data_IF_800958260721
#
_entry.id   IF_800958260721
#
_cell.length_a   1.000
_cell.length_b   1.000
_cell.length_c   1.000
_cell.angle_alpha   90.00
_cell.angle_beta   90.00
_cell.angle_gamma   90.00
#
_symmetry.space_group_name_H-M   'P 1'
#
loop_
_entity.id
_entity.type
_entity.pdbx_description
1 polymer ?
#
# COMPACT_ATOMS: atom_id res chain seq x y z
N UNK A 1 14.11 36.56 -3.48
CA UNK A 1 14.92 35.66 -3.96
C UNK A 1 14.20 34.58 -3.08
N UNK A 2 14.24 34.33 -1.61
CA UNK A 2 13.71 33.85 -0.51
C UNK A 2 12.45 33.08 -0.43
N UNK A 3 11.35 34.06 -0.13
CA UNK A 3 10.01 34.25 -0.17
C UNK A 3 9.13 32.83 -1.54
N UNK A 4 9.93 33.52 -2.40
CA UNK A 4 9.77 32.56 -3.94
C UNK A 4 9.68 31.33 -3.60
N UNK A 5 11.22 30.81 -3.00
CA UNK A 5 11.70 29.50 -3.15
C UNK A 5 10.71 28.81 -1.70
N UNK A 6 10.28 29.32 -0.76
CA UNK A 6 9.24 29.02 -0.10
C UNK A 6 7.96 28.84 -0.46
N UNK A 7 7.19 29.59 -1.03
CA UNK A 7 6.06 29.44 -1.69
C UNK A 7 6.11 28.11 -3.06
N UNK A 8 7.48 28.19 -3.45
CA UNK A 8 7.35 27.14 -4.60
C UNK A 8 7.38 25.83 -3.74
N UNK A 9 8.34 25.64 -2.15
CA UNK A 9 8.32 24.74 -2.07
C UNK A 9 7.15 24.13 -1.56
N UNK A 10 6.15 25.06 -0.42
CA UNK A 10 5.28 25.19 0.14
C UNK A 10 4.20 24.42 -1.27
N UNK A 11 4.18 24.93 -1.95
CA UNK A 11 3.03 24.84 -3.41
C UNK A 11 3.80 22.89 -4.18
N UNK A 12 4.99 22.92 -4.19
CA UNK A 12 5.65 21.65 -4.67
C UNK A 12 5.23 20.78 -3.32
N UNK A 13 4.87 21.20 -2.15
CA UNK A 13 4.62 20.12 -0.69
C UNK A 13 3.56 19.67 -0.76
N UNK A 14 2.58 20.94 -1.08
CA UNK A 14 0.81 20.59 -1.06
C UNK A 14 0.75 19.61 -2.33
N UNK A 15 0.96 19.92 -3.80
CA UNK A 15 0.97 19.05 -4.59
C UNK A 15 1.52 17.58 -4.48
N UNK A 16 2.29 17.47 -3.91
CA UNK A 16 2.86 15.98 -3.73
C UNK A 16 2.22 15.46 -2.82
N UNK A 17 1.84 15.84 -1.46
CA UNK A 17 0.56 15.49 -0.73
C UNK A 17 -0.15 14.89 -1.21
N UNK A 18 -1.19 16.25 -1.84
CA UNK A 18 -2.62 15.65 -2.71
C UNK A 18 -1.95 14.30 -3.75
N UNK A 19 -1.07 14.09 -4.42
CA UNK A 19 -0.58 13.13 -5.76
C UNK A 19 -0.54 12.13 -4.42
N UNK A 20 0.08 12.21 -2.61
CA UNK A 20 0.45 11.37 -2.69
C UNK A 20 -0.88 10.60 -1.76
N UNK A 21 -2.30 11.52 -1.40
CA UNK A 21 -3.66 10.51 -1.04
C UNK A 21 -4.24 10.34 -2.47
N UNK A 22 -3.84 10.72 -3.33
CA UNK A 22 -4.46 10.18 -4.51
C UNK A 22 -4.18 8.81 -4.64
N UNK A 23 -2.66 8.51 -4.64
CA UNK A 23 -2.16 7.11 -5.26
C UNK A 23 -3.05 6.42 -4.17
N UNK A 24 -3.05 6.65 -2.96
CA UNK A 24 -3.89 5.37 -1.68
C UNK A 24 -5.18 5.17 -1.96
N UNK A 25 -6.11 6.22 -2.60
CA UNK A 25 -7.23 6.30 -3.09
C UNK A 25 -7.53 5.44 -4.57
N UNK A 26 -6.53 5.45 -5.10
CA UNK A 26 -6.22 4.42 -6.48
C UNK A 26 -6.21 2.96 -5.71
N UNK A 27 -5.81 2.46 -4.91
CA UNK A 27 -5.69 1.13 -4.34
C UNK A 27 -7.09 1.05 -4.03
N UNK A 28 -8.16 1.78 -3.68
CA UNK A 28 -9.16 1.36 -2.77
C UNK A 28 -10.29 1.17 -4.50
N UNK A 29 -10.17 2.34 -4.67
CA UNK A 29 -11.02 2.89 -6.22
C UNK A 29 -10.97 2.30 -7.23
N UNK A 30 -9.93 1.83 -7.64
CA UNK A 30 -9.54 0.37 -8.77
C UNK A 30 -10.21 -0.18 -8.48
N UNK A 31 -9.46 -1.32 -7.29
CA UNK A 31 -10.38 -2.59 -7.35
C UNK A 31 -11.88 -2.73 -7.08
N UNK A 32 -12.95 -1.47 -6.27
CA UNK A 32 -13.92 -1.34 -6.50
C UNK A 32 -14.49 -1.32 -7.69
N UNK A 33 -14.03 -0.78 -8.88
CA UNK A 33 -14.40 -0.76 -10.14
C UNK A 33 -14.06 -1.92 -10.63
N UNK A 34 -13.51 -2.81 -10.97
CA UNK A 34 -13.22 -3.72 -11.06
C UNK A 34 -14.18 -5.08 -11.09
N UNK A 35 -14.25 -5.11 -9.13
CA UNK A 35 -15.17 -5.86 -8.90
C UNK A 35 -16.53 -5.52 -8.96
N UNK A 36 -16.95 -4.30 -9.27
CA UNK A 36 -18.59 -3.80 -9.76
C UNK A 36 -19.02 -4.36 -11.09
N UNK A 37 -17.73 -3.88 -11.82
CA UNK A 37 -17.64 -4.37 -13.39
C UNK A 37 -17.84 -6.00 -13.67
N UNK A 38 -17.28 -6.52 -12.50
CA UNK A 38 -17.40 -8.09 -12.89
C UNK A 38 -18.63 -8.23 -12.12
N UNK A 39 -19.89 -7.74 -11.21
CA UNK A 39 -20.80 -7.79 -10.61
C UNK A 39 -21.59 -7.71 -11.72
N UNK A 40 -21.43 -6.54 -12.59
CA UNK A 40 -22.62 -6.16 -13.70
C UNK A 40 -22.75 -7.34 -14.66
N UNK A 41 -21.71 -8.09 -14.92
CA UNK A 41 -21.71 -9.27 -15.64
C UNK A 41 -22.49 -10.56 -15.30
N UNK A 42 -22.18 -11.04 -14.19
CA UNK A 42 -22.43 -12.36 -13.12
C UNK A 42 -23.61 -11.88 -12.40
N UNK A 43 -24.12 -10.69 -11.90
CA UNK A 43 -25.06 -10.61 -11.02
C UNK A 43 -25.72 -11.33 -9.35
N UNK A 44 -24.28 -11.46 -9.51
CA UNK A 44 -24.35 -12.06 -8.17
C UNK A 44 -23.87 -11.58 -7.05
N UNK A 45 -24.79 -10.86 -5.86
CA UNK A 45 -24.90 -10.54 -4.88
C UNK A 45 -23.70 -10.63 -3.71
N UNK A 46 -23.90 -11.80 -3.51
CA UNK A 46 -23.14 -12.75 -2.38
C UNK A 46 -21.47 -12.51 -3.07
N UNK A 47 -21.35 -12.31 -3.98
CA UNK A 47 -20.23 -11.88 -4.57
C UNK A 47 -19.13 -11.01 -4.18
N UNK A 48 -20.31 -9.93 -4.84
CA UNK A 48 -19.86 -8.37 -4.52
C UNK A 48 -19.65 -7.93 -3.31
N UNK A 49 -20.39 -8.87 -2.30
CA UNK A 49 -20.35 -8.38 -0.63
C UNK A 49 -19.03 -8.94 -0.13
N UNK A 50 -18.68 -10.10 -0.09
CA UNK A 50 -17.69 -10.45 0.02
C UNK A 50 -16.29 -10.16 -0.57
N UNK A 51 -16.59 -9.87 -1.89
CA UNK A 51 -15.50 -8.84 -2.46
C UNK A 51 -14.62 -7.80 -1.67
N UNK A 52 -16.10 -6.70 -1.66
CA UNK A 52 -15.95 -5.88 -0.85
C UNK A 52 -15.67 -5.77 0.61
N UNK A 53 -16.15 -6.75 0.69
CA UNK A 53 -15.68 -6.57 2.54
C UNK A 53 -14.38 -7.03 2.85
N UNK A 54 -13.92 -7.93 2.00
CA UNK A 54 -12.66 -8.62 1.89
C UNK A 54 -11.54 -7.28 1.65
N UNK A 55 -11.97 -6.91 0.38
CA UNK A 55 -11.23 -5.40 0.13
C UNK A 55 -11.02 -4.88 1.41
N UNK A 56 -12.09 -4.49 2.14
CA UNK A 56 -11.83 -3.13 3.09
C UNK A 56 -11.12 -3.92 4.25
N UNK A 57 -11.46 -4.94 4.57
CA UNK A 57 -10.89 -5.55 5.75
C UNK A 57 -9.37 -5.48 5.24
N UNK A 58 -8.86 -5.95 3.88
CA UNK A 58 -7.50 -6.19 3.65
C UNK A 58 -6.68 -4.44 3.66
N UNK A 59 -7.41 -3.81 3.79
CA UNK A 59 -6.74 -2.13 4.11
C UNK A 59 -6.57 -1.64 5.06
N UNK A 60 -7.65 -1.97 5.73
CA UNK A 60 -8.31 -1.91 7.09
C UNK A 60 -6.79 -2.47 8.06
N UNK A 61 -6.89 -3.60 7.98
CA UNK A 61 -5.76 -4.12 8.86
C UNK A 61 -4.48 -3.87 8.26
N UNK A 62 -4.30 -3.34 7.07
CA UNK A 62 -2.87 -3.27 6.74
C UNK A 62 -2.67 -1.99 7.60
N UNK A 63 -3.41 -1.00 7.31
CA UNK A 63 -3.38 0.10 7.75
C UNK A 63 -3.31 0.60 9.46
N UNK A 64 -3.52 -0.41 10.02
CA UNK A 64 -3.90 -0.56 11.50
C UNK A 64 -2.00 -1.02 11.89
N UNK A 65 -1.63 -2.62 11.34
CA UNK A 65 -0.48 -2.77 11.20
C UNK A 65 0.51 -1.95 11.19
N UNK A 66 0.49 -0.98 9.73
CA UNK A 66 1.67 -0.50 9.32
C UNK A 66 1.56 1.00 10.26
N UNK A 67 0.58 1.23 10.58
CA UNK A 67 0.81 2.05 11.53
C UNK A 67 1.61 1.99 13.46
N UNK A 68 1.20 0.94 14.32
CA UNK A 68 1.37 -0.03 15.14
C UNK A 68 2.97 -0.11 14.60
N UNK A 69 3.70 -0.82 13.27
CA UNK A 69 4.88 -1.07 13.55
C UNK A 69 5.66 0.11 13.14
N UNK A 70 4.68 1.43 12.74
CA UNK A 70 5.89 2.86 12.17
C UNK A 70 6.14 3.64 13.62
N UNK A 71 5.25 3.09 14.63
CA UNK A 71 5.49 4.08 15.79
C UNK A 71 6.20 3.20 16.71
N UNK A 72 6.47 1.52 16.55
CA UNK A 72 7.45 0.80 17.17
C UNK A 72 8.74 1.00 16.81
N UNK A 73 8.95 0.85 15.71
CA UNK A 73 9.93 0.80 15.33
C UNK A 73 11.01 2.13 15.15
N UNK A 74 10.02 3.62 15.10
CA UNK A 74 10.89 5.01 14.54
C UNK A 74 12.12 4.82 13.73
N UNK A 75 11.80 4.34 12.39
CA UNK A 75 13.03 4.43 11.88
C UNK A 75 13.02 5.78 11.17
N UNK A 76 14.24 6.81 11.19
CA UNK A 76 14.52 7.80 10.70
C UNK A 76 14.33 7.59 8.82
N UNK A 77 13.82 9.00 8.09
CA UNK A 77 13.46 8.83 6.55
C UNK A 77 15.01 9.33 6.19
N UNK A 78 15.17 8.93 4.89
CA UNK A 78 16.22 9.49 3.82
C UNK A 78 16.24 11.28 3.93
N UNK A 79 15.39 11.67 3.94
CA UNK A 79 15.20 13.10 4.41
C UNK A 79 15.58 13.79 5.60
N UNK A 80 15.92 13.12 6.36
CA UNK A 80 15.70 13.33 8.10
C UNK A 80 16.40 14.48 8.58
N UNK A 81 17.98 14.55 8.07
CA UNK A 81 18.40 15.73 8.38
C UNK A 81 17.67 17.15 8.24
N UNK A 82 17.29 17.18 7.26
CA UNK A 82 16.76 18.40 7.03
C UNK A 82 15.72 18.35 7.49
N UNK A 83 15.10 17.76 7.97
CA UNK A 83 13.54 17.86 9.02
C UNK A 83 14.38 18.05 10.62
N UNK A 84 15.14 17.49 10.81
CA UNK A 84 16.33 17.98 12.22
C UNK A 84 16.81 19.54 12.73
N UNK A 85 17.55 19.68 11.64
CA UNK A 85 18.39 20.45 10.97
C UNK A 85 17.99 21.86 9.77
N UNK A 86 16.86 22.31 9.94
CA UNK A 86 16.43 23.60 9.00
C UNK A 86 17.21 24.66 8.48
N UNK A 87 18.52 24.85 9.48
CA UNK A 87 19.51 25.76 8.63
C UNK A 87 20.56 25.27 7.97
N UNK A 88 20.80 23.58 8.26
CA UNK A 88 21.69 22.78 8.08
C UNK A 88 22.64 22.97 8.81
N UNK A 89 22.69 23.15 9.98
CA UNK A 89 23.78 23.47 10.65
C UNK A 89 23.64 21.82 11.91
N UNK A 90 24.34 21.05 12.16
CA UNK A 90 24.09 19.58 12.60
C UNK A 90 24.39 20.64 13.97
N UNK A 91 23.96 20.53 15.22
CA UNK A 91 23.93 20.48 16.84
C UNK A 91 24.29 18.96 17.41
N UNK A 92 24.78 18.98 18.64
CA UNK A 92 25.36 17.87 19.02
C UNK A 92 25.60 18.04 20.75
N UNK A 93 25.21 17.51 21.04
CA UNK A 93 25.05 17.63 23.02
C UNK A 93 27.03 17.28 23.18
N UNK A 94 27.27 18.53 23.83
CA UNK A 94 29.11 18.25 23.73
C UNK A 94 29.08 17.07 24.69
N UNK A 95 28.31 16.82 25.85
CA UNK A 95 28.64 15.69 26.75
C UNK A 95 28.29 14.09 25.93
N UNK A 96 26.58 13.91 25.78
CA UNK A 96 26.24 12.33 25.34
C UNK A 96 26.60 12.17 23.96
N UNK A 97 27.34 13.55 22.77
CA UNK A 97 26.79 13.41 21.68
C UNK A 97 25.58 12.92 21.32
N UNK A 98 24.18 12.93 21.75
CA UNK A 98 22.71 13.44 21.48
C UNK A 98 22.67 14.26 20.46
N UNK A 99 22.25 13.81 19.29
CA UNK A 99 21.70 14.45 18.44
C UNK A 99 20.38 15.73 18.92
N UNK A 100 20.73 17.08 18.77
CA UNK A 100 19.89 18.45 19.68
C UNK A 100 19.26 18.92 18.06
N UNK A 101 17.72 18.38 17.44
CA UNK A 101 17.34 18.85 16.42
C UNK A 101 16.36 19.65 16.83
N UNK A 102 16.24 21.28 16.25
CA UNK A 102 15.82 22.57 16.55
C UNK A 102 14.60 22.89 15.16
N UNK A 103 14.53 21.89 14.34
CA UNK A 103 13.22 21.70 13.41
C UNK A 103 11.91 21.78 14.31
N UNK A 104 10.69 21.73 13.49
CA UNK A 104 9.21 21.75 13.88
C UNK A 104 9.38 20.38 14.47
N UNK A 105 8.81 20.33 15.55
CA UNK A 105 8.63 19.04 16.46
C UNK A 105 7.75 17.84 15.67
N UNK A 106 6.47 18.33 14.83
CA UNK A 106 5.62 17.47 14.54
C UNK A 106 6.31 17.27 12.84
N UNK A 107 7.39 18.01 12.14
CA UNK A 107 8.28 17.47 11.13
C UNK A 107 8.91 16.51 11.48
N UNK A 108 9.61 16.60 12.77
CA UNK A 108 10.41 15.40 13.48
C UNK A 108 9.79 14.38 13.53
N UNK A 109 9.22 14.54 14.18
CA UNK A 109 8.47 12.93 14.64
C UNK A 109 7.49 12.19 13.49
N UNK A 110 7.05 12.68 12.09
CA UNK A 110 6.98 12.38 11.23
C UNK A 110 8.34 11.94 10.32
N UNK A 111 9.53 12.86 10.61
CA UNK A 111 10.74 11.78 10.36
C UNK A 111 10.89 11.08 10.68
N UNK A 112 10.43 9.97 12.18
CA UNK A 112 10.89 9.05 12.62
C UNK A 112 9.25 7.65 11.72
N UNK A 113 9.05 8.04 11.06
CA UNK A 113 8.04 7.28 11.04
C UNK A 113 8.38 6.44 9.20
N UNK A 114 9.27 6.19 8.61
CA UNK A 114 9.81 5.43 7.79
C UNK A 114 9.55 4.35 7.66
N UNK A 115 9.74 3.19 8.34
CA UNK A 115 9.78 1.94 8.25
C UNK A 115 7.96 1.07 8.96
N UNK A 116 7.36 0.48 8.04
CA UNK A 116 8.02 0.39 6.83
C UNK A 116 7.14 1.09 6.16
N UNK A 117 6.68 1.60 4.88
CA UNK A 117 6.48 2.28 3.89
C UNK A 117 4.60 1.88 3.94
N UNK A 118 3.57 2.80 3.89
CA UNK A 118 2.70 2.91 4.18
C UNK A 118 1.54 3.25 3.24
N UNK A 119 2.45 3.58 2.07
CA UNK A 119 1.94 3.48 0.62
C UNK A 119 1.85 2.29 -0.07
N UNK A 120 3.51 1.69 0.19
CA UNK A 120 3.46 0.61 -0.54
C UNK A 120 2.84 -0.78 -0.39
N UNK A 121 2.61 -0.93 1.33
CA UNK A 121 1.72 -1.79 2.00
C UNK A 121 0.05 -1.43 1.70
N UNK A 122 -0.40 -0.41 1.79
CA UNK A 122 -1.79 -0.01 1.39
C UNK A 122 -2.19 -0.42 -0.08
N UNK A 123 -0.95 -0.16 -0.95
CA UNK A 123 -1.31 -0.25 -2.42
C UNK A 123 -0.75 -2.05 -2.58
N UNK A 124 -0.02 -2.48 -2.07
CA UNK A 124 -0.32 -4.12 -2.28
C UNK A 124 -1.28 -4.92 -1.61
N UNK A 125 -1.90 -4.30 -0.46
CA UNK A 125 -2.87 -4.69 0.07
C UNK A 125 -4.26 -4.60 -0.63
N UNK A 126 -4.69 -3.30 -1.49
CA UNK A 126 -5.77 -2.93 -2.27
C UNK A 126 -5.77 -3.87 -3.60
N UNK A 127 -4.75 -3.49 -4.55
CA UNK A 127 -3.90 -3.93 -5.98
C UNK A 127 -3.83 -5.53 -5.61
N UNK A 128 -3.15 -5.81 -4.78
CA UNK A 128 -2.80 -7.30 -4.42
C UNK A 128 -4.30 -7.91 -4.23
N UNK A 129 -4.99 -7.44 -3.52
CA UNK A 129 -6.40 -8.33 -3.46
C UNK A 129 -6.90 -8.24 -4.51
N UNK A 130 -6.77 -7.09 -5.30
CA UNK A 130 -7.41 -7.42 -6.98
C UNK A 130 -7.08 -8.15 -7.64
N UNK A 131 -6.02 -8.61 -6.92
CA UNK A 131 -4.92 -9.54 -8.25
C UNK A 131 -5.09 -10.91 -7.78
N UNK A 132 -5.45 -11.25 -6.41
CA UNK A 132 -5.66 -12.45 -5.86
C UNK A 132 -7.22 -12.47 -6.73
N UNK A 133 -8.24 -11.77 -6.15
CA UNK A 133 -9.66 -12.11 -6.95
C UNK A 133 -9.66 -12.13 -8.22
N UNK A 134 -8.93 -11.46 -9.13
CA UNK A 134 -9.16 -11.44 -10.87
C UNK A 134 -8.35 -13.13 -11.06
N UNK A 135 -7.53 -13.99 -10.41
CA UNK A 135 -6.79 -15.25 -10.46
C UNK A 135 -8.09 -16.01 -10.07
N UNK A 136 -8.52 -15.76 -9.12
CA UNK A 136 -9.83 -16.62 -8.70
C UNK A 136 -10.92 -16.79 -10.15
N UNK A 137 -11.15 -15.55 -10.48
CA UNK A 137 -12.42 -15.45 -11.38
C UNK A 137 -11.59 -15.55 -12.76
N UNK A 138 -10.55 -15.85 -13.59
CA UNK A 138 -10.14 -15.97 -14.74
C UNK A 138 -9.71 -17.38 -14.67
N UNK A 139 -9.19 -17.98 -13.36
CA UNK A 139 -8.42 -19.85 -13.15
C UNK A 139 -7.35 -19.76 -13.50
N UNK A 140 -6.54 -18.17 -13.18
CA UNK A 140 -5.46 -18.55 -13.75
C UNK A 140 -4.58 -19.14 -13.75
N UNK A 141 -4.79 -20.44 -12.73
CA UNK A 141 -3.88 -21.18 -12.75
C UNK A 141 -4.73 -22.84 -12.91
N UNK A 142 -5.50 -23.05 -14.05
CA UNK A 142 -6.33 -24.14 -14.79
C UNK A 142 -5.33 -25.00 -15.32
N UNK A 143 -4.08 -24.51 -15.39
CA UNK A 143 -3.00 -25.41 -15.76
C UNK A 143 -3.31 -25.81 -17.53
N UNK A 144 -4.29 -24.76 -18.44
CA UNK A 144 -4.03 -24.80 -19.49
C UNK A 144 -3.50 -23.90 -20.70
N UNK A 145 -2.34 -23.19 -19.69
CA UNK A 145 -1.19 -22.21 -20.42
C UNK A 145 -1.46 -20.81 -21.02
N UNK A 146 -2.85 -20.36 -20.77
CA UNK A 146 -3.33 -18.83 -21.09
C UNK A 146 -2.47 -18.05 -20.08
N UNK A 147 -1.37 -17.13 -20.86
CA UNK A 147 -0.58 -16.36 -20.36
C UNK A 147 -1.52 -14.87 -20.73
N UNK A 148 -2.24 -14.87 -21.10
CA UNK A 148 -3.53 -13.58 -21.37
C UNK A 148 -3.49 -13.85 -20.15
N UNK A 149 -4.31 -13.96 -18.85
CA UNK A 149 -4.71 -14.61 -18.09
C UNK A 149 -4.08 -13.73 -17.22
N UNK A 150 -2.36 -14.67 -17.19
CA UNK A 150 -1.55 -14.24 -16.09
C UNK A 150 -1.44 -12.49 -16.25
N UNK A 151 -1.16 -11.75 -17.58
CA UNK A 151 -0.89 -10.53 -17.62
C UNK A 151 -2.17 -9.73 -16.90
N UNK A 152 -3.04 -10.06 -16.93
CA UNK A 152 -4.33 -9.34 -16.02
C UNK A 152 -4.40 -9.34 -14.76
N UNK A 153 -3.99 -10.85 -14.66
CA UNK A 153 -3.83 -10.94 -12.74
C UNK A 153 -2.73 -10.09 -12.17
N UNK A 154 -1.51 -9.91 -13.00
CA UNK A 154 -0.26 -9.49 -12.84
C UNK A 154 -0.54 -7.94 -12.63
N UNK A 155 -1.14 -7.43 -13.62
CA UNK A 155 -1.66 -5.38 -14.15
C UNK A 155 -2.05 -4.99 -12.87
N UNK A 156 -2.12 -5.39 -11.83
CA UNK A 156 -2.88 -4.63 -10.81
C UNK A 156 -1.26 -4.36 -9.81
N UNK A 157 -0.45 -5.88 -10.02
CA UNK A 157 0.88 -5.57 -9.20
C UNK A 157 1.66 -4.92 -9.90
N UNK A 158 2.15 -4.76 -10.98
CA UNK A 158 2.72 -3.55 -11.73
C UNK A 158 2.10 -2.18 -11.12
N UNK A 159 1.04 -2.02 -11.00
CA UNK A 159 0.57 -0.54 -10.46
C UNK A 159 0.86 -0.46 -9.54
N UNK A 160 0.66 -1.41 -8.49
CA UNK A 160 1.27 -1.27 -6.90
C UNK A 160 2.73 -1.16 -6.47
N UNK A 161 3.05 -1.84 -7.83
CA UNK A 161 4.91 -1.48 -7.57
C UNK A 161 5.39 0.11 -8.35
N UNK A 162 4.36 0.49 -9.53
CA UNK A 162 4.93 1.53 -9.47
C UNK A 162 4.67 2.81 -8.49
N UNK A 163 3.60 2.41 -7.40
CA UNK A 163 3.16 3.22 -6.69
C UNK A 163 4.28 3.35 -5.37
N UNK A 164 4.85 1.45 -5.14
CA UNK A 164 6.33 1.67 -4.11
C UNK A 164 6.93 2.33 -4.90
N UNK A 165 7.82 2.00 -6.13
CA UNK A 165 8.69 2.96 -6.32
C UNK A 165 8.68 4.42 -6.58
N UNK A 166 7.78 5.21 -6.58
CA UNK A 166 7.31 6.53 -6.18
C UNK A 166 7.97 6.89 -4.80
N UNK A 167 7.65 5.84 -3.50
CA UNK A 167 8.04 6.09 -2.41
C UNK A 167 9.84 6.36 -2.55
N UNK A 168 10.43 5.94 -3.32
CA UNK A 168 12.07 5.63 -3.11
C UNK A 168 12.91 6.77 -4.08
N UNK A 169 11.99 6.87 -5.24
CA UNK A 169 12.30 8.03 -6.13
C UNK A 169 11.92 9.62 -5.78
N UNK A 170 11.51 9.70 -4.60
CA UNK A 170 10.89 10.73 -3.69
C UNK A 170 11.72 11.03 -2.82
N UNK A 171 12.68 10.19 -2.22
CA UNK A 171 13.54 9.90 -0.99
C UNK A 171 12.43 10.09 0.02
N UNK A 172 11.11 9.64 0.19
CA UNK A 172 10.64 9.33 1.64
C UNK A 172 11.00 8.06 2.36
N UNK A 173 11.25 6.89 1.44
CA UNK A 173 11.40 5.73 2.56
C UNK A 173 12.96 5.49 1.42
N UNK A 174 13.61 4.35 2.22
CA UNK A 174 14.41 3.69 1.95
C UNK A 174 14.19 2.42 1.34
N UNK A 175 14.63 1.72 0.13
CA UNK A 175 13.95 0.67 -0.46
C UNK A 175 13.24 -0.63 0.19
N UNK A 176 14.31 -0.91 1.43
CA UNK A 176 13.58 -1.57 2.63
C UNK A 176 12.56 -1.66 2.88
N UNK A 177 12.35 -0.31 3.21
CA UNK A 177 10.49 -0.15 4.06
C UNK A 177 9.31 0.07 2.76
N UNK A 178 10.03 0.15 1.41
CA UNK A 178 9.08 -0.40 0.37
C UNK A 178 8.68 -1.57 0.21
N UNK A 179 10.17 -2.34 0.57
CA UNK A 179 9.79 -3.81 0.05
C UNK A 179 8.84 -4.44 1.17
N UNK A 180 9.72 -4.24 2.62
CA UNK A 180 8.86 -4.91 3.85
C UNK A 180 7.24 -4.40 3.35
N UNK A 181 7.06 -3.17 3.40
CA UNK A 181 5.56 -2.51 3.18
C UNK A 181 4.62 -3.74 2.26
N UNK A 182 5.30 -3.84 0.98
CA UNK A 182 4.68 -4.74 -0.09
C UNK A 182 4.30 -6.25 0.21
N UNK A 183 5.37 -6.80 0.86
CA UNK A 183 4.99 -7.65 1.46
C UNK A 183 4.46 -8.18 2.49
N UNK A 184 4.05 -6.68 3.59
CA UNK A 184 3.22 -6.93 4.40
C UNK A 184 1.64 -7.11 3.44
N UNK A 185 1.77 -6.12 2.75
CA UNK A 185 0.08 -5.58 2.05
C UNK A 185 -0.07 -7.22 1.56
N UNK A 186 0.67 -7.45 0.51
CA UNK A 186 0.53 -8.88 -0.61
C UNK A 186 0.20 -9.98 0.75
N UNK A 187 0.69 -10.20 1.82
CA UNK A 187 0.49 -11.61 2.94
C UNK A 187 -0.79 -11.06 3.59
N UNK A 188 -1.32 -9.89 3.69
CA UNK A 188 -2.71 -9.58 4.37
C UNK A 188 -3.58 -9.49 3.26
N UNK A 189 -3.40 -9.33 1.96
CA UNK A 189 -4.25 -9.39 1.03
C UNK A 189 -4.79 -10.77 0.34
N UNK A 190 -3.52 -11.25 0.97
CA UNK A 190 -3.95 -13.10 0.50
C UNK A 190 -4.41 -13.41 1.76
N UNK A 191 -4.17 -13.17 2.95
CA UNK A 191 -5.28 -13.83 3.89
C UNK A 191 -6.48 -13.75 4.17
N UNK A 192 -6.72 -11.84 3.80
CA UNK A 192 -8.28 -11.47 3.75
C UNK A 192 -8.97 -11.91 2.45
N UNK A 193 -8.59 -12.28 1.19
CA UNK A 193 -8.69 -12.88 0.28
C UNK A 193 -8.77 -14.61 0.50
N UNK A 194 -8.24 -15.16 0.97
CA UNK A 194 -8.57 -16.76 1.32
C UNK A 194 -9.43 -17.07 2.43
N UNK A 195 -9.56 -16.29 3.30
CA UNK A 195 -11.16 -15.63 4.26
C UNK A 195 -12.68 -16.16 3.71
N UNK A 196 -12.61 -15.48 2.65
CA UNK A 196 -14.21 -15.48 1.80
C UNK A 196 -14.13 -16.12 0.28
N UNK A 197 -12.79 -16.71 -0.28
CA UNK A 197 -12.74 -17.15 -1.31
C UNK A 197 -11.31 -18.30 -1.33
N UNK A 198 -11.98 -19.66 -2.06
CA UNK A 198 -11.02 -20.92 -2.35
C UNK A 198 -9.58 -19.98 -2.88
N UNK A 199 -8.77 -21.11 -2.50
CA UNK A 199 -7.54 -20.42 -3.27
C UNK A 199 -7.74 -20.79 -5.15
N UNK A 200 -7.01 -19.81 -5.98
CA UNK A 200 -7.36 -19.54 -7.64
C UNK A 200 -7.00 -20.74 -7.93
N UNK A 201 -6.15 -21.89 -7.65
CA UNK A 201 -6.12 -23.31 -7.97
C UNK A 201 -6.72 -24.30 -7.70
N UNK A 202 -7.34 -24.13 -7.01
CA UNK A 202 -8.58 -25.52 -6.35
C UNK A 202 -9.71 -25.73 -7.80
N UNK A 203 -9.70 -27.05 -8.08
CA UNK A 203 -10.41 -27.62 -9.25
C UNK A 203 -12.06 -27.35 -9.28
N UNK A 204 -12.40 -27.58 -7.97
CA UNK A 204 -13.85 -27.21 -7.26
C UNK A 204 -13.82 -25.59 -7.47
N UNK A 205 -14.06 -24.74 -8.07
CA UNK A 205 -14.53 -23.12 -8.34
C UNK A 205 -15.61 -23.00 -6.94
N UNK A 206 -16.16 -21.91 -6.29
CA UNK A 206 -17.36 -21.45 -5.77
C UNK A 206 -17.99 -22.35 -5.32
N UNK A 207 -18.94 -22.72 -6.60
CA UNK A 207 -19.61 -24.01 -6.55
C UNK A 207 -19.92 -24.83 -5.60
N UNK A 208 -18.76 -25.54 -5.57
CA UNK A 208 -18.72 -26.49 -4.13
C UNK A 208 -18.64 -25.91 -2.52
N UNK A 209 -17.89 -25.38 -2.35
CA UNK A 209 -17.79 -24.78 -1.37
C UNK A 209 -19.17 -24.34 -0.39
N UNK A 210 -20.20 -23.70 -0.96
CA UNK A 210 -21.22 -23.28 -0.71
C UNK A 210 -22.40 -24.39 0.47
N UNK A 211 -21.84 -25.79 -0.45
CA UNK A 211 -22.40 -26.96 -0.13
C UNK A 211 -22.42 -27.52 0.89
N UNK A 212 -21.00 -27.28 1.38
CA UNK A 212 -20.36 -27.89 3.00
C UNK A 212 -21.24 -27.29 3.87
N UNK A 213 -21.75 -25.92 4.01
CA UNK A 213 -22.06 -24.97 4.81
C UNK A 213 -23.54 -24.43 5.33
N UNK A 214 -24.37 -25.65 4.24
CA UNK A 214 -25.87 -25.03 4.00
C UNK A 214 -26.29 -26.58 4.53
#
# INVERSE_FOLDING_TARGET
PYITDEITAAVSGSELECFQIFMQVIAIVVPMVFIAGIYIKRRNVYDLHHAILGLLFSVLITAIVTVAIKDAVGRPRPDFFWRCFPDGVPKYNNVTGDVICHGKPGVIKEGYKSFPSGHASGAFAGLGFLSWYLAGKLKAFDRRGHVAKLCIVLLPLLLATMVAISRVTDYWHHWQDVFAGGVLGLVVASFCYLQFFPPPYSEHGMMHSFRSWA
#
